data_IF_620016598320
#
_entry.id   IF_620016598320
#
_cell.length_a   1.000
_cell.length_b   1.000
_cell.length_c   1.000
_cell.angle_alpha   90.00
_cell.angle_beta   90.00
_cell.angle_gamma   90.00
#
_symmetry.space_group_name_H-M   'P 1'
#
loop_
_entity.id
_entity.type
_entity.pdbx_description
1 polymer ?
#
# COMPACT_ATOMS: atom_id res chain seq x y z
N UNK A 1 1.62 -2.90 -6.30
CA UNK A 1 1.76 -1.85 -5.18
C UNK A 1 3.23 -1.64 -5.57
N UNK A 2 4.63 -1.99 -5.23
CA UNK A 2 5.80 -1.92 -5.36
C UNK A 2 5.97 -0.96 -7.08
N UNK A 3 5.51 -1.95 -7.72
CA UNK A 3 6.33 -1.34 -9.36
C UNK A 3 5.00 -0.37 -9.55
N UNK A 4 4.17 0.26 -9.03
CA UNK A 4 3.63 1.38 -9.17
C UNK A 4 3.81 2.68 -8.35
N UNK A 5 4.95 2.79 -7.33
CA UNK A 5 5.40 3.44 -6.58
C UNK A 5 4.78 3.40 -5.64
N UNK A 6 3.86 2.98 -4.93
CA UNK A 6 3.39 2.95 -3.78
C UNK A 6 3.90 2.67 -2.31
N UNK A 7 4.67 1.69 -2.06
CA UNK A 7 5.77 1.29 -1.34
C UNK A 7 6.66 2.34 -0.96
N UNK A 8 6.63 3.19 0.38
CA UNK A 8 7.29 3.97 0.59
C UNK A 8 8.63 3.25 1.93
N UNK A 9 9.64 3.36 0.70
CA UNK A 9 10.55 2.11 1.42
C UNK A 9 11.79 2.99 0.28
N UNK A 10 13.26 2.30 1.00
CA UNK A 10 14.32 2.81 0.74
C UNK A 10 14.65 2.37 -0.72
N UNK A 11 15.55 2.77 -1.82
CA UNK A 11 15.73 2.26 -3.04
C UNK A 11 16.86 1.00 -2.81
N UNK A 12 17.29 0.61 -1.65
CA UNK A 12 18.47 -0.22 -1.49
C UNK A 12 16.90 -1.72 -1.60
N UNK A 13 16.20 -1.33 -0.52
CA UNK A 13 14.65 -2.40 -0.05
C UNK A 13 13.82 -2.65 -1.74
N UNK A 14 14.00 -1.49 -2.49
CA UNK A 14 13.57 -1.74 -3.59
C UNK A 14 14.10 -2.56 -4.58
N UNK A 15 15.61 -2.95 -4.77
CA UNK A 15 16.39 -3.35 -5.45
C UNK A 15 16.66 -5.10 -5.10
N UNK A 16 16.39 -5.20 -3.67
CA UNK A 16 16.32 -6.26 -3.48
C UNK A 16 14.92 -7.04 -3.42
N UNK A 17 13.49 -6.19 -3.35
CA UNK A 17 12.33 -7.07 -4.18
C UNK A 17 12.48 -7.50 -4.76
N UNK A 18 13.24 -6.38 -5.88
CA UNK A 18 13.51 -6.83 -7.34
C UNK A 18 14.08 -8.30 -7.88
N UNK A 19 15.32 -7.93 -7.03
CA UNK A 19 16.48 -9.29 -7.06
C UNK A 19 15.59 -10.87 -6.40
N UNK A 20 15.22 -10.35 -5.11
CA UNK A 20 14.20 -11.62 -4.90
C UNK A 20 12.97 -11.90 -6.25
N UNK A 21 12.26 -11.33 -6.90
CA UNK A 21 11.00 -11.62 -8.04
C UNK A 21 11.97 -12.26 -8.98
N UNK A 22 13.23 -11.85 -9.34
CA UNK A 22 14.53 -12.63 -10.09
C UNK A 22 14.41 -13.60 -9.92
N UNK A 23 15.08 -13.88 -8.50
CA UNK A 23 15.40 -15.18 -7.90
C UNK A 23 13.70 -16.18 -8.07
N UNK A 24 12.17 -15.86 -7.69
CA UNK A 24 11.12 -16.25 -7.97
C UNK A 24 10.54 -17.03 -9.25
N UNK A 25 11.07 -15.90 -10.40
CA UNK A 25 10.93 -16.25 -11.40
C UNK A 25 11.94 -17.25 -12.54
N UNK A 26 13.08 -17.44 -12.34
CA UNK A 26 14.33 -17.40 -12.74
C UNK A 26 14.92 -18.49 -11.97
N UNK A 27 14.69 -18.88 -10.70
CA UNK A 27 15.74 -19.11 -9.42
C UNK A 27 17.35 -19.02 -9.42
N UNK A 28 18.59 -19.48 -9.53
CA UNK A 28 19.58 -19.05 -9.46
C UNK A 28 20.08 -18.51 -10.69
N UNK A 29 20.92 -17.30 -10.34
CA UNK A 29 21.57 -16.32 -11.66
C UNK A 29 22.26 -17.30 -12.47
N UNK A 30 21.94 -17.09 -13.66
CA UNK A 30 22.47 -17.62 -14.55
C UNK A 30 22.90 -16.72 -15.82
N UNK A 31 24.11 -16.94 -16.54
CA UNK A 31 24.43 -16.02 -17.12
C UNK A 31 23.43 -15.74 -18.82
N UNK A 32 22.67 -17.20 -18.62
CA UNK A 32 22.02 -17.40 -20.13
C UNK A 32 19.90 -16.71 -19.75
N UNK A 33 19.88 -16.62 -18.04
CA UNK A 33 18.79 -16.40 -17.99
C UNK A 33 18.11 -15.06 -17.94
N UNK A 34 16.76 -15.13 -18.33
CA UNK A 34 16.07 -13.98 -19.09
C UNK A 34 16.25 -12.64 -18.23
N UNK A 35 16.62 -11.73 -18.98
CA UNK A 35 16.27 -10.25 -18.00
C UNK A 35 15.06 -9.93 -18.60
N UNK A 36 13.74 -9.68 -17.30
CA UNK A 36 13.12 -8.60 -17.86
C UNK A 36 13.06 -7.20 -18.21
N UNK A 37 12.46 -6.12 -18.58
CA UNK A 37 12.88 -4.90 -18.61
C UNK A 37 13.07 -4.53 -17.25
N UNK A 38 13.85 -3.37 -16.85
CA UNK A 38 13.73 -2.67 -15.62
C UNK A 38 12.67 -2.28 -15.20
N UNK A 39 11.59 -2.00 -16.02
CA UNK A 39 9.98 -1.22 -15.51
C UNK A 39 9.49 -2.18 -14.66
N UNK A 40 9.32 -3.63 -15.17
CA UNK A 40 8.73 -4.76 -14.86
C UNK A 40 9.68 -5.03 -13.38
N UNK A 41 10.33 -4.52 -12.85
CA UNK A 41 11.16 -4.80 -11.92
C UNK A 41 11.33 -3.86 -10.57
N UNK A 42 11.65 -2.23 -11.32
CA UNK A 42 11.63 -1.36 -10.48
C UNK A 42 10.98 -0.04 -11.01
N UNK A 43 10.61 0.67 -9.84
CA UNK A 43 9.75 1.70 -10.09
C UNK A 43 10.11 2.89 -10.87
N UNK A 44 9.79 3.42 -12.19
CA UNK A 44 10.34 4.17 -12.43
C UNK A 44 10.85 5.53 -11.72
N UNK A 45 10.04 5.84 -11.39
CA UNK A 45 9.68 7.23 -10.64
C UNK A 45 10.97 7.66 -9.73
N UNK A 46 11.46 6.39 -9.04
CA UNK A 46 12.53 6.67 -8.46
C UNK A 46 13.79 7.09 -9.37
N UNK A 47 13.80 6.57 -9.95
CA UNK A 47 14.74 7.13 -11.18
C UNK A 47 15.20 8.35 -11.60
N UNK A 48 13.58 9.04 -11.87
CA UNK A 48 13.49 10.22 -12.81
C UNK A 48 13.72 11.17 -11.30
N UNK A 49 13.56 10.72 -10.17
CA UNK A 49 14.09 11.49 -8.84
C UNK A 49 15.45 11.90 -8.56
N UNK A 50 16.11 11.13 -9.03
CA UNK A 50 17.49 11.57 -9.04
C UNK A 50 17.97 12.38 -10.06
N UNK A 51 17.31 12.51 -10.79
CA UNK A 51 17.47 13.71 -12.10
C UNK A 51 17.57 15.40 -11.57
N UNK A 52 18.44 16.05 -11.60
CA UNK A 52 18.24 17.44 -11.56
C UNK A 52 16.94 17.77 -11.97
N UNK A 53 16.03 18.76 -11.26
CA UNK A 53 15.33 19.38 -11.64
C UNK A 53 15.24 19.87 -12.43
N UNK A 54 14.61 20.06 -13.95
CA UNK A 54 14.79 20.99 -15.61
C UNK A 54 15.11 22.31 -14.27
N UNK A 55 15.72 23.16 -14.57
CA UNK A 55 15.44 24.75 -14.61
C UNK A 55 14.32 25.30 -15.61
N UNK A 56 13.27 25.67 -14.91
CA UNK A 56 12.31 26.17 -14.61
C UNK A 56 12.34 27.27 -15.30
N UNK A 57 12.38 27.67 -16.52
CA UNK A 57 12.59 29.34 -17.18
C UNK A 57 11.22 29.74 -17.14
N UNK A 58 11.19 30.86 -16.42
CA UNK A 58 9.83 31.82 -16.79
C UNK A 58 9.37 32.02 -17.78
N UNK A 59 8.51 32.12 -18.49
CA UNK A 59 7.95 32.52 -19.93
C UNK A 59 8.47 34.19 -19.77
N UNK A 60 9.67 33.78 -20.81
CA UNK A 60 10.18 35.49 -20.90
C UNK A 60 9.03 36.41 -21.18
N UNK A 61 8.75 37.05 -20.23
CA UNK A 61 7.60 38.26 -20.50
C UNK A 61 8.12 39.18 -21.56
N UNK A 62 8.34 39.23 -22.74
CA UNK A 62 8.98 39.89 -23.93
C UNK A 62 7.47 41.06 -23.79
N UNK A 63 8.81 42.52 -22.41
CA UNK A 63 7.99 43.80 -22.78
C UNK A 63 8.43 44.47 -23.96
N UNK A 64 7.37 44.54 -24.65
CA UNK A 64 7.94 45.70 -25.69
C UNK A 64 9.12 45.88 -26.52
N UNK A 65 9.17 44.83 -27.80
CA UNK A 65 9.88 45.58 -28.55
C UNK A 65 8.91 45.52 -29.82
N UNK A 66 8.28 47.32 -29.92
CA UNK A 66 8.12 47.29 -31.39
C UNK A 66 9.40 47.51 -32.26
N UNK A 67 9.64 46.43 -32.85
CA UNK A 67 10.88 46.57 -34.59
C UNK A 67 10.06 46.03 -35.55
N UNK A 68 9.79 46.42 -36.31
CA UNK A 68 9.30 46.22 -37.90
C UNK A 68 10.86 45.78 -38.46
N UNK A 69 10.68 44.25 -38.64
CA UNK A 69 11.75 44.05 -39.15
C UNK A 69 11.06 42.64 -39.80
N UNK A 70 10.88 42.56 -41.27
CA UNK A 70 11.10 42.20 -42.47
C UNK A 70 10.69 40.31 -41.85
N UNK A 71 9.58 40.23 -42.74
CA UNK A 71 9.38 38.57 -43.35
C UNK A 71 10.65 37.91 -43.11
N UNK A 72 11.16 36.86 -42.74
CA UNK A 72 12.01 36.05 -42.96
C UNK A 72 13.00 35.15 -41.96
N UNK A 73 12.70 36.08 -41.04
CA UNK A 73 14.12 36.05 -39.26
C UNK A 73 13.14 35.17 -38.33
N UNK A 74 11.65 33.98 -39.02
CA UNK A 74 11.17 33.30 -37.81
C UNK A 74 11.41 31.90 -37.86
N UNK A 75 12.42 31.51 -38.40
CA UNK A 75 12.81 30.11 -38.78
C UNK A 75 13.97 29.65 -38.07
N UNK A 76 15.00 30.40 -37.98
CA UNK A 76 16.77 30.29 -37.55
C UNK A 76 16.93 30.25 -35.87
N UNK A 77 15.49 31.13 -35.68
CA UNK A 77 15.71 31.12 -33.82
C UNK A 77 14.95 30.41 -33.22
N UNK A 78 13.39 29.62 -33.72
CA UNK A 78 12.95 28.27 -33.53
C UNK A 78 13.63 26.88 -33.72
N UNK A 79 14.48 26.99 -35.05
CA UNK A 79 15.00 25.66 -35.19
C UNK A 79 16.05 26.32 -34.31
N UNK A 80 17.16 26.79 -34.13
CA UNK A 80 18.41 26.43 -32.70
C UNK A 80 17.22 26.15 -31.50
N UNK A 81 16.65 26.85 -31.11
CA UNK A 81 15.65 26.83 -29.45
C UNK A 81 15.37 24.83 -29.48
N UNK A 82 14.55 24.41 -30.65
CA UNK A 82 13.98 23.14 -30.78
C UNK A 82 15.46 22.09 -30.72
N UNK A 83 16.29 22.86 -31.53
CA UNK A 83 17.72 21.76 -31.77
C UNK A 83 18.18 21.69 -30.12
N UNK A 84 18.28 23.12 -29.47
CA UNK A 84 18.65 22.86 -27.94
C UNK A 84 17.88 22.26 -26.81
N UNK A 85 16.33 22.22 -27.13
CA UNK A 85 15.73 21.15 -26.42
C UNK A 85 16.16 19.84 -26.96
N UNK A 86 16.08 19.33 -27.73
CA UNK A 86 16.51 18.10 -28.44
C UNK A 86 17.46 17.24 -27.73
N UNK A 87 18.43 18.63 -27.72
CA UNK A 87 19.80 18.23 -27.31
C UNK A 87 19.95 17.62 -25.71
N UNK A 88 19.21 18.82 -25.05
CA UNK A 88 18.86 18.41 -23.36
C UNK A 88 17.67 17.07 -23.17
N UNK A 89 16.60 16.65 -24.01
CA UNK A 89 15.80 15.79 -24.14
C UNK A 89 16.84 14.45 -24.20
N UNK A 90 17.77 14.69 -25.12
CA UNK A 90 18.65 13.63 -25.50
C UNK A 90 19.84 13.78 -24.19
N UNK A 91 20.16 14.46 -24.27
CA UNK A 91 21.09 14.14 -22.45
C UNK A 91 20.31 13.45 -21.13
N UNK A 92 18.93 14.16 -21.07
CA UNK A 92 18.22 13.56 -20.01
C UNK A 92 18.10 12.13 -20.09
N UNK A 93 17.20 11.59 -21.82
CA UNK A 93 17.56 10.07 -21.68
C UNK A 93 18.67 9.05 -22.02
N UNK A 94 20.01 9.82 -22.07
CA UNK A 94 21.16 9.32 -21.75
C UNK A 94 21.22 9.48 -20.30
N UNK A 95 21.18 9.88 -19.34
CA UNK A 95 21.48 9.94 -18.05
C UNK A 95 20.79 8.96 -17.30
N UNK A 96 19.30 9.05 -17.75
CA UNK A 96 18.08 7.94 -17.42
C UNK A 96 18.45 6.31 -17.68
N UNK A 97 19.18 6.40 -19.40
CA UNK A 97 19.77 5.10 -19.56
C UNK A 97 20.41 4.30 -18.19
N UNK A 98 21.59 5.44 -18.31
CA UNK A 98 22.97 4.89 -17.20
C UNK A 98 22.48 4.63 -16.10
N UNK A 99 21.26 5.66 -15.24
CA UNK A 99 20.89 5.40 -13.76
C UNK A 99 20.47 4.05 -14.01
N UNK A 100 19.50 3.62 -14.97
CA UNK A 100 18.81 2.60 -15.06
C UNK A 100 19.71 1.14 -15.59
N UNK A 101 20.87 1.47 -16.10
CA UNK A 101 21.74 0.16 -16.25
C UNK A 101 22.61 0.18 -14.54
N UNK A 102 22.92 1.32 -14.85
CA UNK A 102 23.23 0.96 -12.60
C UNK A 102 22.69 0.29 -11.94
N UNK A 103 21.04 0.86 -11.74
CA UNK A 103 20.47 0.20 -11.35
C UNK A 103 20.02 -1.08 -11.53
N UNK A 104 20.24 -1.62 -12.73
CA UNK A 104 20.13 -3.20 -12.70
C UNK A 104 21.37 -3.59 -12.85
N UNK A 105 22.80 -3.53 -12.57
CA UNK A 105 23.43 -4.12 -12.41
C UNK A 105 23.36 -4.71 -10.47
N UNK A 106 23.19 -3.42 -9.94
CA UNK A 106 22.73 -3.17 -8.69
C UNK A 106 21.34 -4.59 -8.12
N UNK A 107 20.79 -4.40 -9.00
CA UNK A 107 19.77 -5.71 -8.52
C UNK A 107 19.92 -7.08 -9.09
N UNK A 108 21.40 -7.20 -10.06
CA UNK A 108 21.90 -8.61 -10.62
C UNK A 108 22.97 -8.84 -9.58
N UNK A 109 23.68 -7.69 -8.86
CA UNK A 109 24.27 -8.35 -7.81
C UNK A 109 23.62 -8.88 -6.70
N UNK A 110 22.88 -8.64 -6.10
CA UNK A 110 21.66 -9.20 -5.15
C UNK A 110 21.05 -10.36 -5.61
N UNK A 111 21.05 -10.56 -6.58
CA UNK A 111 20.43 -11.27 -7.00
C UNK A 111 21.35 -12.70 -7.02
N UNK A 112 22.51 -12.51 -7.40
CA UNK A 112 23.76 -13.59 -7.33
C UNK A 112 24.13 -14.23 -6.17
N UNK A 113 23.64 -13.16 -4.98
CA UNK A 113 23.59 -13.00 -3.47
C UNK A 113 22.67 -14.28 -2.76
N UNK A 114 21.29 -14.60 -3.73
CA UNK A 114 20.34 -15.53 -3.46
C UNK A 114 20.20 -17.09 -3.98
N UNK A 115 21.57 -16.98 -4.20
CA UNK A 115 22.22 -18.33 -4.74
C UNK A 115 21.73 -19.37 -3.77
N UNK A 116 20.77 -20.58 -4.16
CA UNK A 116 20.09 -21.52 -3.58
C UNK A 116 19.05 -21.45 -3.08
N UNK A 117 18.41 -19.86 -2.65
CA UNK A 117 17.15 -19.81 -2.45
C UNK A 117 16.34 -20.56 -3.33
N UNK A 118 15.52 -21.22 -2.39
CA UNK A 118 14.29 -21.97 -3.41
C UNK A 118 12.96 -20.85 -3.63
N UNK A 119 12.06 -20.97 -4.91
CA UNK A 119 11.22 -20.03 -5.02
C UNK A 119 10.16 -19.87 -3.91
N UNK A 120 9.76 -20.62 -2.98
CA UNK A 120 9.10 -20.85 -2.05
C UNK A 120 9.71 -19.73 -0.72
N UNK A 121 10.64 -19.83 -0.81
CA UNK A 121 11.69 -18.81 0.32
C UNK A 121 11.65 -17.86 -0.38
N UNK A 122 11.60 -17.64 -1.57
CA UNK A 122 11.89 -15.80 -1.86
C UNK A 122 10.75 -15.27 -2.07
N UNK A 123 9.70 -15.62 -2.42
CA UNK A 123 8.46 -15.23 -2.77
C UNK A 123 7.94 -14.80 -1.23
N UNK A 124 7.99 -15.73 -0.02
CA UNK A 124 8.11 -15.44 1.18
C UNK A 124 8.49 -14.44 1.56
N UNK A 125 10.13 -14.24 1.63
CA UNK A 125 11.12 -13.24 1.99
C UNK A 125 10.33 -11.71 1.19
N UNK A 126 9.77 -11.97 -0.29
CA UNK A 126 9.94 -10.92 -0.99
C UNK A 126 8.49 -10.49 0.02
N UNK A 127 7.24 -11.09 0.00
CA UNK A 127 6.22 -10.81 1.11
C UNK A 127 6.56 -10.36 2.25
N UNK A 128 7.23 -11.15 3.31
CA UNK A 128 7.70 -10.25 4.36
C UNK A 128 8.29 -8.78 4.20
N UNK A 129 9.20 -8.55 3.42
CA UNK A 129 9.59 -7.26 3.06
C UNK A 129 8.77 -6.26 2.67
N UNK A 130 7.55 -6.43 1.99
CA UNK A 130 6.51 -5.74 1.65
C UNK A 130 5.73 -5.82 2.72
N UNK A 131 5.72 -6.37 3.60
CA UNK A 131 4.68 -6.57 4.77
C UNK A 131 5.09 -5.36 5.99
N UNK A 132 6.66 -5.02 5.93
CA UNK A 132 6.95 -4.03 7.20
C UNK A 132 5.98 -2.72 6.57
N UNK A 133 6.03 -2.26 5.53
CA UNK A 133 5.03 -1.41 5.28
C UNK A 133 3.74 -1.35 5.86
N UNK A 134 3.30 -0.39 6.77
CA UNK A 134 1.83 -0.60 7.64
C UNK A 134 0.65 -0.71 6.67
N UNK A 135 0.66 -0.12 5.59
CA UNK A 135 -0.19 0.09 4.46
C UNK A 135 -0.44 -0.96 3.43
N UNK A 136 0.19 -2.33 3.89
CA UNK A 136 0.56 -3.24 3.22
C UNK A 136 -0.76 -3.97 3.43
N UNK A 137 -1.39 -4.09 2.11
CA UNK A 137 -2.83 -4.73 2.06
C UNK A 137 -3.74 -4.01 1.28
N UNK A 138 -3.69 -2.56 1.94
CA UNK A 138 -4.51 -1.71 1.04
C UNK A 138 -4.58 -1.55 -0.32
N UNK A 139 -5.73 -1.57 -0.95
CA UNK A 139 -5.42 -0.52 -2.35
C UNK A 139 -5.25 0.88 -2.10
N UNK A 140 -4.25 1.72 -2.70
CA UNK A 140 -4.18 2.69 -2.84
C UNK A 140 -4.56 3.30 -4.76
N UNK A 141 -4.92 4.94 -4.29
CA UNK A 141 -5.49 5.68 -4.96
C UNK A 141 -4.97 6.96 -4.88
N UNK A 142 -4.08 7.96 -5.82
CA UNK A 142 -4.06 9.09 -6.08
C UNK A 142 -5.35 10.59 -5.66
N UNK A 143 -4.91 10.84 -4.96
CA UNK A 143 -5.46 11.67 -4.75
C UNK A 143 -5.37 13.64 -4.46
N UNK A 144 -6.70 14.58 -4.60
CA UNK A 144 -5.92 15.69 -4.04
C UNK A 144 -6.95 16.13 -3.33
N UNK A 145 -6.12 16.14 -1.56
CA UNK A 145 -7.12 16.45 -0.51
C UNK A 145 -7.51 18.39 -0.56
N UNK A 146 -9.04 18.29 -0.80
CA UNK A 146 -9.26 19.71 -1.07
C UNK A 146 -9.27 20.33 0.69
N UNK A 147 -8.29 21.44 0.81
CA UNK A 147 -8.23 21.77 2.16
C UNK A 147 -9.23 23.15 2.33
N UNK A 148 -9.46 23.32 3.45
CA UNK A 148 -10.82 24.19 4.22
C UNK A 148 -10.53 25.99 3.55
N UNK A 149 -11.36 26.90 2.61
CA UNK A 149 -11.44 27.56 1.86
C UNK A 149 -9.85 28.98 2.79
N UNK A 150 -9.44 28.96 3.45
CA UNK A 150 -8.40 29.54 3.58
C UNK A 150 -7.06 29.11 3.55
N UNK A 151 -6.45 29.39 2.14
CA UNK A 151 -5.45 29.50 1.65
C UNK A 151 -4.31 28.47 1.61
N UNK A 152 -4.92 27.10 2.10
CA UNK A 152 -3.87 25.61 1.28
C UNK A 152 -4.55 25.23 0.26
N UNK A 153 -3.65 25.45 -1.03
CA UNK A 153 -3.85 24.69 -2.16
C UNK A 153 -4.32 23.15 -1.42
N UNK A 154 -4.88 22.44 -2.97
CA UNK A 154 -5.16 20.72 -2.70
C UNK A 154 -4.05 20.23 -2.35
N UNK A 155 -3.66 19.19 -1.06
CA UNK A 155 -2.75 18.55 -0.90
C UNK A 155 -2.85 17.12 -1.92
N UNK A 156 -1.90 16.61 -2.49
CA UNK A 156 -1.59 15.30 -2.81
C UNK A 156 -1.91 14.49 -1.92
N UNK A 157 -2.42 13.61 -1.60
CA UNK A 157 -1.97 11.91 -0.58
C UNK A 157 -2.32 10.76 -1.51
N UNK A 158 -2.44 9.83 -0.76
CA UNK A 158 -2.86 9.11 -1.21
C UNK A 158 -3.99 8.22 0.18
N UNK A 159 -5.32 7.97 -0.92
CA UNK A 159 -6.12 7.66 0.18
C UNK A 159 -5.88 5.71 -0.21
N UNK A 160 -5.64 4.61 1.09
CA UNK A 160 -5.81 3.95 1.21
C UNK A 160 -6.91 2.92 1.50
N UNK A 161 -7.41 2.48 0.72
CA UNK A 161 -8.66 1.06 1.47
C UNK A 161 -8.31 -0.01 1.63
N UNK A 162 -8.21 -0.19 2.57
CA UNK A 162 -7.49 -1.87 3.64
C UNK A 162 -8.67 -2.55 4.09
N UNK A 163 -8.71 -3.65 4.28
CA UNK A 163 -9.75 -4.57 5.20
C UNK A 163 -10.09 -4.05 6.68
N UNK A 164 -9.42 -3.40 7.64
CA UNK A 164 -10.03 -2.66 8.41
C UNK A 164 -10.25 -1.39 9.11
N UNK A 165 -9.87 -0.75 7.52
CA UNK A 165 -9.44 0.99 7.80
C UNK A 165 -9.65 1.67 6.37
N UNK A 166 -9.64 3.21 6.28
CA UNK A 166 -9.43 4.05 5.50
C UNK A 166 -7.94 5.10 5.65
N UNK A 167 -7.18 4.90 4.92
CA UNK A 167 -5.83 5.57 5.69
C UNK A 167 -5.58 6.62 4.76
N UNK A 168 -5.02 8.01 5.26
CA UNK A 168 -4.64 8.58 4.47
C UNK A 168 -3.21 8.68 4.29
N UNK A 169 -2.16 8.75 2.95
CA UNK A 169 -0.99 8.45 3.50
C UNK A 169 0.02 10.10 2.92
N UNK A 170 0.90 10.53 2.89
CA UNK A 170 1.66 11.58 2.07
C UNK A 170 2.54 10.26 1.07
N UNK A 171 3.13 10.79 -0.20
CA UNK A 171 3.63 9.89 -1.02
C UNK A 171 4.77 10.78 -0.11
N UNK A 172 5.79 9.09 -0.49
CA UNK A 172 6.92 8.99 0.52
C UNK A 172 7.05 8.72 1.81
N UNK A 173 6.00 9.15 2.41
CA UNK A 173 6.50 8.64 3.70
C UNK A 173 5.10 7.35 4.31
N UNK A 174 5.92 6.49 5.42
CA UNK A 174 5.78 4.96 5.56
C UNK A 174 4.17 5.05 6.56
N UNK A 175 3.92 5.81 7.12
CA UNK A 175 3.25 6.49 8.15
C UNK A 175 2.20 6.81 8.04
N UNK A 176 0.68 6.65 7.82
CA UNK A 176 -0.22 7.31 7.49
C UNK A 176 -0.44 8.59 8.39
N UNK A 177 -1.20 9.86 8.00
CA UNK A 177 -1.13 11.23 8.40
C UNK A 177 -2.05 11.28 9.49
N UNK A 178 -3.49 9.81 8.51
CA UNK A 178 -5.13 9.33 9.87
C UNK A 178 -4.91 8.13 9.21
N UNK A 179 -6.03 7.73 9.93
CA UNK A 179 -6.35 6.12 9.63
C UNK A 179 -8.27 6.02 10.20
N UNK A 180 -9.00 5.81 9.63
CA UNK A 180 -10.60 5.91 9.95
C UNK A 180 -10.78 4.29 10.16
N UNK A 181 -11.42 3.84 11.10
CA UNK A 181 -11.84 1.91 11.34
C UNK A 181 -13.24 2.77 10.61
N UNK A 182 -13.39 2.20 9.82
CA UNK A 182 -15.02 1.80 9.30
C UNK A 182 -15.90 2.27 10.22
N UNK A 183 -16.14 1.98 11.40
CA UNK A 183 -17.22 2.48 12.57
C UNK A 183 -17.32 4.06 12.70
N UNK A 184 -16.10 4.51 11.91
CA UNK A 184 -16.25 5.91 12.17
C UNK A 184 -17.05 6.76 11.01
N UNK A 185 -17.09 5.77 9.87
CA UNK A 185 -17.19 6.66 8.64
C UNK A 185 -19.01 6.83 8.46
N UNK A 186 -19.48 7.96 8.88
CA UNK A 186 -20.70 7.97 8.51
C UNK A 186 -21.60 8.37 7.43
N UNK A 187 -20.98 8.62 6.07
CA UNK A 187 -21.25 8.47 4.94
C UNK A 187 -19.76 8.44 4.10
N UNK A 188 -20.16 8.02 2.68
CA UNK A 188 -19.24 8.39 1.87
C UNK A 188 -19.96 8.36 0.63
N UNK A 189 -19.48 8.99 -0.92
CA UNK A 189 -19.73 8.95 -2.07
C UNK A 189 -19.17 9.90 -3.01
N UNK A 190 -19.73 10.14 -4.15
CA UNK A 190 -19.31 11.04 -5.15
C UNK A 190 -20.32 12.51 -4.39
N UNK A 191 -19.42 13.32 -4.48
CA UNK A 191 -19.85 14.81 -4.58
C UNK A 191 -20.38 15.18 -6.06
N UNK A 192 -19.48 14.97 -7.30
CA UNK A 192 -19.46 15.08 -8.18
C UNK A 192 -18.73 14.24 -9.00
N UNK A 193 -18.31 14.40 -10.38
CA UNK A 193 -17.83 13.38 -11.12
C UNK A 193 -16.46 12.78 -10.83
N UNK A 194 -15.87 14.01 -10.48
CA UNK A 194 -14.11 14.02 -9.68
C UNK A 194 -13.70 14.36 -8.28
N UNK A 195 -14.83 14.59 -7.48
CA UNK A 195 -14.74 14.77 -6.27
C UNK A 195 -14.96 13.41 -5.52
N UNK A 196 -14.74 12.65 -4.68
CA UNK A 196 -15.65 11.80 -3.55
C UNK A 196 -14.92 12.71 -2.15
N UNK A 197 -16.48 12.07 -1.59
CA UNK A 197 -16.97 12.72 -0.11
C UNK A 197 -16.78 11.75 0.50
N UNK A 198 -15.90 11.44 1.57
CA UNK A 198 -15.90 10.89 2.69
C UNK A 198 -16.36 11.75 4.00
N UNK A 199 -16.97 11.32 4.80
CA UNK A 199 -17.86 11.91 5.96
C UNK A 199 -17.27 10.89 7.31
N UNK A 200 -16.28 11.81 8.02
CA UNK A 200 -15.92 10.54 9.37
C UNK A 200 -16.35 11.63 10.25
N UNK A 201 -16.94 10.80 11.52
CA UNK A 201 -17.76 11.45 12.79
C UNK A 201 -18.64 12.55 12.06
N UNK A 202 -17.91 14.03 12.69
CA UNK A 202 -18.61 15.40 11.96
C UNK A 202 -17.67 16.16 10.97
N UNK A 203 -16.62 15.20 10.27
CA UNK A 203 -15.67 15.99 9.63
C UNK A 203 -15.95 15.69 7.80
N UNK A 204 -15.73 16.57 6.83
CA UNK A 204 -16.51 16.00 5.69
C UNK A 204 -15.00 16.27 5.15
N UNK A 205 -13.89 15.11 4.28
CA UNK A 205 -12.94 15.31 3.37
C UNK A 205 -13.31 15.17 1.82
N UNK A 206 -13.20 15.95 1.17
CA UNK A 206 -13.23 15.77 -0.23
C UNK A 206 -11.94 15.80 -1.26
N UNK A 207 -11.74 14.93 -2.30
CA UNK A 207 -10.53 14.30 -2.65
C UNK A 207 -11.02 14.12 -4.10
N UNK A 208 -10.21 15.33 -4.85
CA UNK A 208 -10.61 14.83 -5.98
C UNK A 208 -9.59 14.13 -6.75
N UNK A 209 -9.93 13.76 -7.58
CA UNK A 209 -9.93 11.88 -8.12
C UNK A 209 -10.51 11.36 -9.39
N UNK A 210 -10.09 10.86 -10.46
CA UNK A 210 -10.87 10.56 -11.32
C UNK A 210 -11.76 8.89 -11.30
N UNK A 211 -11.04 8.37 -10.15
CA UNK A 211 -11.49 7.16 -9.46
C UNK A 211 -12.86 7.10 -8.65
N UNK A 212 -14.00 7.91 -8.65
CA UNK A 212 -14.96 8.08 -7.59
C UNK A 212 -15.30 6.71 -7.51
N UNK A 213 -15.53 6.09 -8.53
CA UNK A 213 -16.65 5.15 -8.45
C UNK A 213 -16.36 3.81 -8.36
N UNK A 214 -14.50 3.41 -8.43
CA UNK A 214 -13.72 2.70 -8.07
C UNK A 214 -13.41 2.67 -6.33
N UNK A 215 -13.46 3.68 -5.96
CA UNK A 215 -13.41 3.77 -4.15
C UNK A 215 -14.19 4.00 -3.89
N UNK A 216 -15.59 4.34 -4.04
CA UNK A 216 -17.16 3.95 -3.71
C UNK A 216 -17.30 2.42 -3.72
N UNK A 217 -16.84 1.75 -5.00
CA UNK A 217 -17.14 0.26 -4.81
C UNK A 217 -16.79 -0.34 -3.96
N UNK A 218 -15.28 -0.27 -3.57
CA UNK A 218 -14.34 -0.43 -2.97
C UNK A 218 -14.74 -1.23 -1.64
N UNK A 219 -15.07 0.71 -0.56
CA UNK A 219 -15.51 0.83 0.42
C UNK A 219 -16.77 0.15 0.74
N UNK A 220 -17.67 -0.03 -0.39
CA UNK A 220 -19.53 -0.46 0.16
C UNK A 220 -18.60 -2.48 0.34
N UNK A 221 -18.00 -2.70 -0.62
CA UNK A 221 -17.78 -4.22 -0.52
C UNK A 221 -17.09 -4.55 0.61
N UNK A 222 -15.60 -3.69 1.13
CA UNK A 222 -15.15 -3.41 2.52
C UNK A 222 -16.27 -3.55 3.47
N UNK A 223 -17.52 -2.72 3.73
CA UNK A 223 -17.99 -2.49 4.92
C UNK A 223 -19.17 -3.74 4.81
N UNK A 224 -19.50 -4.13 3.62
CA UNK A 224 -20.54 -5.95 3.55
C UNK A 224 -19.98 -6.51 4.30
N UNK A 225 -18.54 -6.82 4.05
CA UNK A 225 -17.89 -8.27 4.83
C UNK A 225 -17.01 -7.75 5.74
N UNK A 226 -17.16 -6.65 6.55
CA UNK A 226 -16.66 -6.21 8.03
C UNK A 226 -18.63 -6.26 8.50
N UNK A 227 -19.35 -5.83 7.99
CA UNK A 227 -20.18 -6.14 8.53
C UNK A 227 -21.10 -8.08 8.97
N UNK A 228 -20.69 -8.55 7.80
CA UNK A 228 -21.03 -9.97 8.05
C UNK A 228 -20.08 -10.98 8.89
N UNK A 229 -19.04 -10.48 9.16
CA UNK A 229 -17.73 -11.21 10.18
C UNK A 229 -18.79 -10.81 11.73
N UNK A 230 -19.26 -9.76 12.01
CA UNK A 230 -20.53 -9.29 13.11
C UNK A 230 -21.54 -10.10 13.20
N UNK A 231 -22.22 -11.17 12.28
CA UNK A 231 -23.03 -11.88 12.64
C UNK A 231 -22.93 -12.60 13.53
N UNK A 232 -23.53 -13.06 14.89
CA UNK A 232 -23.11 -14.46 15.56
C UNK A 232 -23.59 -15.96 14.46
N UNK A 233 -22.12 -16.30 14.51
CA UNK A 233 -22.40 -18.00 13.73
C UNK A 233 -23.80 -18.44 14.29
N UNK A 234 -24.16 -18.89 13.54
CA UNK A 234 -25.84 -19.89 14.13
C UNK A 234 -24.97 -20.79 15.26
N UNK A 235 -25.19 -20.92 16.58
CA UNK A 235 -25.37 -22.27 17.27
C UNK A 235 -26.00 -23.24 16.84
N UNK A 236 -25.12 -24.08 16.46
CA UNK A 236 -25.47 -25.38 16.22
C UNK A 236 -26.53 -25.61 17.12
N UNK A 237 -27.56 -26.44 17.19
CA UNK A 237 -28.15 -26.69 18.19
C UNK A 237 -27.25 -28.08 19.10
N UNK A 238 -27.60 -28.16 20.08
CA UNK A 238 -26.93 -29.36 21.12
C UNK A 238 -27.39 -30.47 20.40
N UNK A 239 -26.95 -31.60 19.69
CA UNK A 239 -27.26 -32.47 19.31
C UNK A 239 -27.15 -33.67 20.25
N UNK A 240 -28.07 -33.75 21.52
CA UNK A 240 -28.32 -34.78 21.97
C UNK A 240 -29.52 -34.96 22.45
N UNK A 241 -30.07 -36.37 22.22
CA UNK A 241 -31.73 -36.97 22.51
C UNK A 241 -31.67 -36.80 24.37
N UNK A 242 -32.60 -37.12 24.54
CA UNK A 242 -32.89 -36.83 25.88
C UNK A 242 -32.74 -38.40 26.29
N UNK A 243 -31.81 -39.30 27.02
CA UNK A 243 -32.05 -40.61 27.46
C UNK A 243 -32.81 -40.75 28.55
N UNK A 244 -34.20 -41.30 28.06
CA UNK A 244 -35.35 -42.14 28.25
C UNK A 244 -34.83 -42.75 29.60
N UNK A 245 -35.06 -42.37 31.32
CA UNK A 245 -35.26 -43.18 32.13
C UNK A 245 -36.58 -44.18 32.47
N UNK A 246 -36.51 -45.61 32.12
CA UNK A 246 -38.03 -45.80 33.24
C UNK A 246 -38.25 -45.97 35.02
N UNK A 247 -39.07 -46.35 35.13
CA UNK A 247 -39.41 -45.89 36.42
C UNK A 247 -39.59 -46.71 37.82
N UNK A 248 -39.24 -46.87 38.51
CA UNK A 248 -40.33 -47.03 40.04
C UNK A 248 -39.46 -46.78 41.50
N UNK A 249 -40.49 -46.01 42.07
CA UNK A 249 -40.25 -45.67 43.81
C UNK A 249 -39.86 -46.95 44.64
N UNK A 250 -40.31 -46.76 46.32
CA UNK A 250 -39.37 -45.53 47.02
C UNK A 250 -38.74 -45.95 48.10
N UNK A 251 -38.68 -45.42 48.93
CA UNK A 251 -38.04 -45.63 50.00
C UNK A 251 -37.14 -45.16 50.77
N UNK A 252 -36.59 -44.30 51.62
CA UNK A 252 -37.09 -43.28 52.61
C UNK A 252 -35.58 -43.46 53.55
N UNK A 253 -35.71 -41.81 54.19
CA UNK A 253 -35.14 -41.27 55.55
C UNK A 253 -34.27 -40.59 55.44
N UNK A 254 -33.86 -39.31 55.20
CA UNK A 254 -33.04 -38.54 55.79
C UNK A 254 -32.72 -39.29 57.00
N UNK A 255 -31.10 -39.20 57.89
CA UNK A 255 -31.18 -38.07 58.27
C UNK A 255 -29.55 -37.77 58.46
N UNK A 256 -29.49 -35.78 58.10
CA UNK A 256 -28.45 -35.02 59.18
C UNK A 256 -28.21 -35.62 60.51
N UNK A 257 -27.12 -35.38 61.34
CA UNK A 257 -26.16 -34.06 60.82
C UNK A 257 -24.79 -34.03 61.59
N UNK A 258 -23.71 -33.67 60.98
CA UNK A 258 -22.12 -33.05 61.49
C UNK A 258 -21.33 -33.87 62.09
N UNK A 259 -20.39 -33.43 62.47
CA UNK A 259 -19.19 -32.33 62.61
C UNK A 259 -18.29 -32.68 62.83
N UNK A 260 -17.16 -31.87 62.41
CA UNK A 260 -15.56 -31.55 62.99
C UNK A 260 -14.50 -32.16 62.35
N UNK A 261 -13.78 -31.59 61.99
CA UNK A 261 -12.34 -31.46 61.35
C UNK A 261 -11.30 -32.68 62.49
N UNK A 262 -10.83 -32.94 61.71
CA UNK A 262 -9.48 -32.98 62.08
C UNK A 262 -7.90 -33.47 61.40
N UNK A 263 -7.37 -32.24 61.06
CA UNK A 263 -5.92 -32.37 60.67
C UNK A 263 -4.55 -32.73 61.46
N UNK A 264 -3.88 -33.90 61.41
CA UNK A 264 -2.75 -33.92 60.20
C UNK A 264 -1.64 -34.63 60.01
N UNK A 265 -0.35 -34.76 60.01
CA UNK A 265 0.34 -35.71 58.76
C UNK A 265 1.14 -36.44 59.57
N UNK A 266 1.41 -37.59 58.40
CA UNK A 266 2.73 -38.26 58.97
C UNK A 266 3.11 -38.85 57.29
N UNK A 267 4.33 -39.00 57.01
CA UNK A 267 4.93 -38.53 57.22
C UNK A 267 5.88 -40.23 56.66
N UNK A 268 6.98 -39.67 55.40
CA UNK A 268 8.18 -40.79 55.91
C UNK A 268 8.02 -41.88 54.35
N UNK A 269 8.70 -42.43 53.52
CA UNK A 269 10.15 -42.23 53.26
C UNK A 269 10.32 -43.44 51.94
N UNK A 270 11.60 -43.42 51.18
CA UNK A 270 12.14 -44.31 50.63
C UNK A 270 11.41 -45.07 49.22
N UNK A 271 11.99 -45.50 48.45
CA UNK A 271 13.55 -45.51 47.94
C UNK A 271 14.02 -44.89 46.53
#
# INVERSE_FOLDING_TARGET
MVLRGYVPTSEETLQTLAALRLQSLNSDFSTHAPFPRLEELFPPHVLHARLPPLPHRPPAKCRGARLRAGLLAGGLWGQALAKQRAERDQRLRGRLREEGASTMAAIVEKWKLLQGMGRPEAMAAYVALVREWPGFGSTLFDVDLQASPVGAGPQRLWLGIGAKAVSLYKPGEPEPLDSFCYGRISSFGASDSSTFRLSVEDRDLLFETSQVDEIAQLLKTYLASAGAQRLPRPQEPPTSPPTLEPPVLPQGLCPAPGPWQHRPPVGSSHS
#
